data_IF_197344384633
#
_entry.id   IF_197344384633
#
_cell.length_a   1.000
_cell.length_b   1.000
_cell.length_c   1.000
_cell.angle_alpha   90.00
_cell.angle_beta   90.00
_cell.angle_gamma   90.00
#
_symmetry.space_group_name_H-M   'P 1'
#
loop_
_entity.id
_entity.type
_entity.pdbx_description
1 polymer ?
#
# COMPACT_ATOMS: atom_id res chain seq x y z
N UNK A 1 -7.85 2.83 20.52
CA UNK A 1 -9.17 3.63 19.89
C UNK A 1 -8.85 5.29 19.55
N UNK A 2 -8.48 5.69 20.64
CA UNK A 2 -7.83 7.43 20.57
C UNK A 2 -7.14 7.77 19.57
N UNK A 3 -5.78 6.91 18.96
CA UNK A 3 -5.17 7.15 17.58
C UNK A 3 -6.41 7.31 16.22
N UNK A 4 -6.98 6.27 16.17
CA UNK A 4 -7.45 5.92 14.87
C UNK A 4 -8.90 6.98 14.87
N UNK A 5 -9.24 7.48 16.28
CA UNK A 5 -10.06 8.70 15.84
C UNK A 5 -9.99 9.60 15.90
N UNK A 6 -8.54 10.00 16.07
CA UNK A 6 -7.38 11.18 15.93
C UNK A 6 -6.98 11.44 14.60
N UNK A 7 -6.67 10.15 13.45
CA UNK A 7 -6.65 10.09 12.72
C UNK A 7 -7.83 10.45 11.50
N UNK A 8 -9.42 9.73 11.66
CA UNK A 8 -10.20 10.01 11.52
C UNK A 8 -10.39 11.51 11.16
N UNK A 9 -10.33 12.10 12.70
CA UNK A 9 -10.73 14.06 12.47
C UNK A 9 -9.88 14.75 11.88
N UNK A 10 -8.48 14.22 11.56
CA UNK A 10 -7.43 14.84 10.84
C UNK A 10 -7.71 14.95 9.32
N UNK A 11 -8.65 13.71 9.13
CA UNK A 11 -9.29 13.86 7.30
C UNK A 11 -10.31 14.22 7.29
N UNK A 12 -11.46 13.99 8.27
CA UNK A 12 -12.86 14.64 7.73
C UNK A 12 -12.52 16.05 8.22
N UNK A 13 -11.48 16.90 9.13
CA UNK A 13 -11.56 18.59 9.05
C UNK A 13 -11.30 19.04 7.76
N UNK A 14 -10.14 18.14 6.90
CA UNK A 14 -10.15 18.67 5.37
C UNK A 14 -11.15 19.27 4.77
N UNK A 15 -12.57 18.36 4.49
CA UNK A 15 -13.72 18.52 4.07
C UNK A 15 -14.32 19.62 4.54
N UNK A 16 -14.17 19.69 5.90
CA UNK A 16 -15.53 20.30 6.68
C UNK A 16 -15.08 21.62 7.44
N UNK A 17 -14.03 21.64 8.25
CA UNK A 17 -13.24 22.72 8.82
C UNK A 17 -11.90 22.35 9.64
N UNK A 18 -11.37 23.35 9.63
CA UNK A 18 -9.83 23.04 9.74
C UNK A 18 -9.72 23.41 11.23
N UNK A 19 -10.55 23.52 11.92
CA UNK A 19 -10.41 22.79 14.03
C UNK A 19 -10.42 21.63 14.03
N UNK A 20 -11.29 20.83 13.09
CA UNK A 20 -11.82 19.44 13.22
C UNK A 20 -9.92 18.73 12.57
N UNK A 21 -9.39 19.18 11.87
CA UNK A 21 -8.28 18.62 11.62
C UNK A 21 -7.13 18.93 12.62
N UNK A 22 -7.09 19.93 13.65
CA UNK A 22 -5.93 20.67 14.25
C UNK A 22 -6.85 19.11 15.64
N UNK A 23 -7.72 19.80 16.10
CA UNK A 23 -8.03 18.70 16.91
C UNK A 23 -7.70 17.11 16.90
N UNK A 24 -8.19 16.79 15.33
CA UNK A 24 -7.68 15.36 15.18
C UNK A 24 -6.31 15.03 15.07
N UNK A 25 -5.24 15.92 14.73
CA UNK A 25 -3.61 15.92 14.46
C UNK A 25 -3.01 15.78 16.27
N UNK A 26 -3.85 16.24 17.25
CA UNK A 26 -3.35 16.68 18.29
C UNK A 26 -3.51 15.28 18.94
N UNK A 27 -4.79 14.58 18.63
CA UNK A 27 -5.31 13.16 19.54
C UNK A 27 -4.89 12.40 18.98
N UNK A 28 -4.07 12.25 17.18
CA UNK A 28 -2.93 11.65 17.05
C UNK A 28 -1.78 11.31 17.63
N UNK A 29 -1.48 12.71 17.83
CA UNK A 29 0.33 12.54 18.30
C UNK A 29 -0.08 12.40 19.99
N UNK A 30 -0.82 12.38 20.57
CA UNK A 30 -0.96 11.91 21.99
C UNK A 30 -1.31 10.85 22.09
N UNK A 31 -2.18 10.14 21.15
CA UNK A 31 -2.13 8.63 21.05
C UNK A 31 -0.64 7.27 20.98
N UNK A 32 -0.30 8.09 19.83
CA UNK A 32 1.04 7.46 19.07
C UNK A 32 2.14 7.83 20.14
N UNK A 33 1.69 8.74 21.07
CA UNK A 33 3.03 8.52 22.22
C UNK A 33 2.55 7.92 23.49
N UNK A 34 1.42 7.62 23.51
CA UNK A 34 0.57 6.67 24.71
C UNK A 34 0.91 5.54 24.37
N UNK A 35 0.60 4.93 23.28
CA UNK A 35 0.89 4.03 22.62
C UNK A 35 2.28 3.53 22.47
N UNK A 36 3.22 4.41 21.87
CA UNK A 36 4.34 3.92 21.89
C UNK A 36 5.46 3.26 23.04
N UNK A 37 4.73 3.95 23.99
CA UNK A 37 5.56 4.64 25.82
C UNK A 37 4.53 2.75 26.57
N UNK A 38 3.30 2.47 26.05
CA UNK A 38 2.88 0.86 26.41
C UNK A 38 3.16 -0.12 25.44
N UNK A 39 4.53 0.23 24.30
CA UNK A 39 5.02 -0.96 23.40
C UNK A 39 6.30 -1.05 24.36
N UNK A 40 7.14 0.05 24.77
CA UNK A 40 8.41 0.30 24.79
C UNK A 40 8.37 -0.61 26.28
N UNK A 41 10.09 -1.41 26.56
CA UNK A 41 10.07 -2.82 27.08
C UNK A 41 10.41 -2.48 28.53
N UNK A 42 9.63 -1.76 29.20
CA UNK A 42 9.81 -1.79 30.78
C UNK A 42 8.15 -2.87 30.59
N UNK A 43 8.74 -4.22 30.93
CA UNK A 43 7.86 -5.26 31.63
C UNK A 43 6.64 -4.82 32.35
N UNK A 44 5.65 -4.72 32.08
CA UNK A 44 4.56 -4.19 32.67
C UNK A 44 3.95 -5.68 33.42
N UNK A 45 4.45 -6.43 34.43
CA UNK A 45 4.18 -7.42 35.19
C UNK A 45 3.01 -7.50 35.59
N UNK A 46 2.27 -8.44 35.61
CA UNK A 46 0.79 -8.72 36.50
C UNK A 46 1.03 -9.84 37.22
N UNK A 47 0.95 -9.59 38.54
CA UNK A 47 1.13 -10.61 39.50
C UNK A 47 0.15 -10.92 39.54
N UNK A 48 -0.09 -12.19 38.86
CA UNK A 48 -0.95 -13.53 38.65
C UNK A 48 -0.87 -14.44 39.96
N UNK A 49 -1.83 -14.24 41.03
CA UNK A 49 -1.99 -15.34 42.06
C UNK A 49 -1.76 -17.00 41.72
N UNK A 50 -0.95 -17.59 41.59
CA UNK A 50 -0.95 -18.57 41.17
C UNK A 50 -1.76 -19.70 42.37
N UNK A 51 -2.57 -20.86 42.46
CA UNK A 51 -3.32 -21.70 43.03
C UNK A 51 -2.17 -21.87 44.17
N UNK A 52 -2.78 -22.18 45.37
CA UNK A 52 -2.18 -23.15 46.41
C UNK A 52 -1.39 -24.61 45.63
N UNK A 53 0.42 -24.71 45.65
CA UNK A 53 1.13 -26.19 45.08
C UNK A 53 0.09 -26.79 45.16
N UNK A 54 -0.68 -27.36 46.07
CA UNK A 54 -1.44 -28.64 45.97
C UNK A 54 -2.71 -28.53 44.89
N UNK A 55 -3.32 -27.32 44.67
CA UNK A 55 -4.27 -27.45 43.63
C UNK A 55 -3.31 -27.28 42.17
N UNK A 56 -2.41 -27.02 41.95
CA UNK A 56 -1.60 -26.85 41.16
C UNK A 56 -1.83 -28.28 40.06
N UNK A 57 -1.81 -28.18 38.91
CA UNK A 57 -1.98 -28.53 37.80
C UNK A 57 -0.44 -29.74 37.76
N UNK A 58 -0.25 -31.17 37.91
CA UNK A 58 1.18 -31.56 38.04
C UNK A 58 1.88 -31.10 36.79
N UNK A 59 3.04 -31.20 37.27
CA UNK A 59 4.54 -30.43 36.75
C UNK A 59 4.03 -31.08 35.30
N UNK A 60 4.31 -30.74 33.96
CA UNK A 60 4.24 -31.28 32.32
C UNK A 60 5.39 -32.01 32.49
N UNK A 61 5.48 -33.24 32.76
CA UNK A 61 7.14 -33.87 32.04
C UNK A 61 6.75 -34.19 30.74
N UNK A 62 7.98 -33.56 30.20
CA UNK A 62 8.10 -33.95 28.64
C UNK A 62 8.43 -35.10 28.43
N UNK A 63 7.44 -35.57 27.98
CA UNK A 63 7.67 -37.22 27.35
C UNK A 63 8.57 -37.08 25.54
N UNK A 64 9.36 -37.21 25.68
CA UNK A 64 9.94 -37.67 24.22
C UNK A 64 9.72 -38.81 23.70
N UNK A 65 8.70 -38.95 22.61
CA UNK A 65 8.23 -39.83 21.75
C UNK A 65 8.88 -39.33 20.73
N UNK A 66 9.44 -40.57 19.83
CA UNK A 66 9.68 -40.54 18.51
C UNK A 66 8.65 -39.81 17.58
N UNK A 67 8.40 -38.80 17.47
CA UNK A 67 7.21 -38.18 16.77
C UNK A 67 7.50 -37.92 15.31
N UNK A 68 6.84 -38.42 14.47
CA UNK A 68 6.42 -38.65 13.27
C UNK A 68 6.95 -37.04 12.98
N UNK A 69 7.72 -36.42 12.07
CA UNK A 69 8.17 -35.12 11.24
C UNK A 69 6.66 -34.98 10.39
N UNK A 70 5.44 -34.72 10.54
CA UNK A 70 4.57 -34.53 9.85
C UNK A 70 5.30 -33.39 8.66
N UNK A 71 4.84 -33.40 8.03
CA UNK A 71 5.28 -32.52 6.16
C UNK A 71 4.21 -31.49 6.30
N UNK A 72 3.98 -30.00 6.03
CA UNK A 72 3.01 -29.21 6.02
C UNK A 72 1.82 -29.62 5.29
N UNK A 73 0.94 -30.02 5.56
CA UNK A 73 -0.58 -29.91 5.12
C UNK A 73 -0.92 -31.51 5.58
N UNK A 74 -0.24 -32.26 6.07
CA UNK A 74 -0.67 -33.46 6.47
C UNK A 74 -1.34 -33.44 7.93
N UNK A 75 -3.12 -34.11 7.67
CA UNK A 75 -3.28 -34.10 9.03
C UNK A 75 -4.48 -33.36 9.83
N UNK A 76 -4.73 -32.18 8.81
CA UNK A 76 -5.57 -30.98 9.17
C UNK A 76 -4.72 -30.42 10.18
N UNK A 77 -3.60 -30.28 10.09
CA UNK A 77 -2.70 -29.15 10.75
C UNK A 77 -2.68 -27.80 10.19
N UNK A 78 -2.82 -26.71 11.03
CA UNK A 78 -3.01 -25.36 11.02
C UNK A 78 -1.85 -24.97 9.73
N UNK A 79 -2.44 -24.63 8.32
CA UNK A 79 -1.34 -24.79 7.43
C UNK A 79 -1.14 -23.21 7.62
N UNK A 80 0.35 -23.00 7.84
CA UNK A 80 0.99 -21.27 7.75
C UNK A 80 1.04 -20.88 6.31
N UNK A 81 0.59 -20.12 5.61
CA UNK A 81 0.54 -19.76 4.38
C UNK A 81 0.52 -18.30 4.19
N UNK A 82 0.50 -17.58 3.63
CA UNK A 82 1.80 -17.28 2.74
C UNK A 82 2.94 -17.85 3.25
N UNK A 83 3.64 -18.89 2.72
CA UNK A 83 5.66 -19.51 3.09
C UNK A 83 5.77 -18.53 2.40
N UNK A 84 5.50 -17.89 1.26
CA UNK A 84 6.74 -16.66 0.81
C UNK A 84 5.63 -15.31 0.49
N UNK A 85 6.74 -14.45 0.51
CA UNK A 85 6.02 -13.12 0.29
C UNK A 85 7.19 -12.41 -0.73
N UNK A 86 6.45 -11.31 -1.42
CA UNK A 86 7.43 -10.47 -2.06
C UNK A 86 7.69 -9.40 -1.59
N UNK A 87 9.02 -9.30 -1.84
CA UNK A 87 9.87 -8.07 -0.96
C UNK A 87 9.05 -6.38 -0.94
N UNK A 88 9.00 -5.61 -0.60
CA UNK A 88 8.50 -4.72 -0.34
C UNK A 88 9.22 -3.93 -1.36
N UNK A 89 10.38 -4.06 -1.95
CA UNK A 89 11.48 -3.52 -2.86
C UNK A 89 10.67 -3.54 -3.86
N UNK A 90 10.03 -5.27 -4.42
CA UNK A 90 9.97 -5.31 -5.55
C UNK A 90 8.59 -4.47 -5.89
N UNK A 91 7.45 -4.12 -5.04
CA UNK A 91 6.75 -3.15 -4.77
C UNK A 91 7.23 -2.14 -5.71
N UNK A 92 7.81 -1.13 -4.46
CA UNK A 92 9.26 0.10 -4.89
C UNK A 92 9.21 0.17 -6.39
N UNK A 93 9.96 -0.50 -6.70
CA UNK A 93 10.55 -0.95 -8.39
C UNK A 93 9.72 -1.36 -8.85
N UNK A 94 8.73 -2.06 -9.00
CA UNK A 94 7.35 -1.84 -9.87
C UNK A 94 6.68 -0.81 -9.96
N UNK A 95 6.56 0.13 -8.91
CA UNK A 95 6.00 1.02 -9.22
C UNK A 95 6.60 2.42 -9.95
N UNK A 96 8.31 2.38 -9.98
CA UNK A 96 8.38 3.50 -10.84
C UNK A 96 8.61 2.85 -11.92
N UNK A 97 8.95 1.85 -12.31
CA UNK A 97 8.61 1.25 -13.84
C UNK A 97 7.24 1.07 -14.73
N UNK A 98 6.05 0.70 -13.55
CA UNK A 98 4.54 1.38 -14.11
C UNK A 98 4.59 2.53 -14.13
N UNK A 99 5.04 3.65 -13.40
CA UNK A 99 4.78 4.98 -13.31
C UNK A 99 5.25 5.48 -15.03
N UNK A 100 6.80 5.28 -15.05
CA UNK A 100 7.28 5.30 -16.18
C UNK A 100 6.52 4.62 -17.13
N UNK A 101 5.86 3.64 -17.56
CA UNK A 101 5.11 2.91 -18.65
C UNK A 101 4.36 3.84 -18.82
N UNK A 102 3.28 4.17 -17.70
CA UNK A 102 2.19 5.07 -17.64
C UNK A 102 2.56 6.64 -18.41
N UNK A 103 3.47 7.05 -18.11
CA UNK A 103 3.91 8.45 -18.34
C UNK A 103 3.95 8.19 -19.92
N UNK A 104 5.19 7.35 -19.90
CA UNK A 104 4.93 7.36 -22.06
C UNK A 104 3.96 7.00 -22.70
N UNK A 105 2.50 6.47 -21.99
CA UNK A 105 1.89 5.95 -22.69
C UNK A 105 0.75 7.44 -22.42
N UNK A 106 0.63 8.14 -21.49
CA UNK A 106 0.02 9.63 -21.32
C UNK A 106 0.78 10.21 -22.34
N UNK A 107 2.33 10.68 -22.69
CA UNK A 107 2.77 11.37 -23.08
C UNK A 107 2.33 10.82 -25.32
N UNK A 108 2.18 9.44 -24.83
CA UNK A 108 1.64 9.31 -26.49
C UNK A 108 0.63 9.67 -26.94
N UNK A 109 -0.90 9.62 -25.42
CA UNK A 109 -1.64 10.14 -25.73
C UNK A 109 -1.58 11.86 -26.57
N UNK A 110 -0.89 12.53 -25.34
CA UNK A 110 -0.42 13.91 -25.44
C UNK A 110 -0.13 14.60 -26.98
N UNK A 111 0.75 13.70 -27.97
CA UNK A 111 1.65 13.80 -29.01
C UNK A 111 0.23 13.42 -30.31
N UNK A 112 -0.29 12.50 -30.02
CA UNK A 112 -1.34 11.92 -30.99
C UNK A 112 -2.65 12.86 -31.11
N UNK A 113 -3.62 12.58 -29.62
CA UNK A 113 -4.56 13.38 -29.64
C UNK A 113 -4.75 14.95 -29.49
N UNK A 114 -3.68 15.23 -28.41
CA UNK A 114 -3.74 16.48 -27.89
C UNK A 114 -3.11 17.32 -28.65
N UNK A 115 -1.88 16.73 -29.41
CA UNK A 115 -0.59 17.86 -30.09
C UNK A 115 0.54 18.52 -29.08
N UNK A 116 0.43 17.85 -27.78
CA UNK A 116 1.06 18.75 -26.53
C UNK A 116 1.81 17.28 -25.71
N UNK A 117 2.66 17.12 -25.53
CA UNK A 117 3.24 16.90 -24.38
C UNK A 117 2.85 17.19 -22.74
N UNK A 118 2.89 18.30 -23.30
CA UNK A 118 2.16 19.41 -21.38
C UNK A 118 0.67 18.93 -21.23
N UNK A 119 -0.12 18.70 -22.47
CA UNK A 119 -1.40 18.63 -22.10
C UNK A 119 -1.83 17.40 -21.12
N UNK A 120 -1.15 16.77 -21.04
CA UNK A 120 -1.50 14.98 -19.92
C UNK A 120 -0.73 15.64 -18.67
N UNK A 121 0.26 16.47 -18.68
CA UNK A 121 0.92 16.79 -16.76
C UNK A 121 0.28 17.99 -16.88
N UNK A 122 -0.11 18.57 -16.92
CA UNK A 122 -0.67 20.13 -16.41
C UNK A 122 -2.40 19.72 -16.15
N UNK A 123 -2.72 18.45 -17.16
CA UNK A 123 -4.09 17.72 -16.34
C UNK A 123 -3.90 16.91 -15.19
N UNK A 124 -2.93 16.04 -15.28
CA UNK A 124 -2.18 15.53 -13.85
C UNK A 124 -2.14 16.72 -12.85
N UNK A 125 -1.67 18.06 -12.97
CA UNK A 125 -1.66 18.74 -11.73
C UNK A 125 -2.74 19.52 -11.52
N UNK A 126 -3.63 19.09 -12.54
CA UNK A 126 -5.17 20.22 -12.06
C UNK A 126 -6.15 19.69 -11.51
N UNK A 127 -5.39 18.60 -10.48
CA UNK A 127 -5.99 17.41 -9.46
C UNK A 127 -5.80 18.52 -8.20
N UNK A 128 -4.39 19.20 -8.08
CA UNK A 128 -3.91 20.00 -6.86
C UNK A 128 -3.94 21.34 -7.04
N UNK A 129 -4.49 21.14 -8.37
CA UNK A 129 -4.13 23.39 -8.89
C UNK A 129 -5.13 23.56 -9.90
N UNK A 130 -5.91 24.14 -8.66
CA UNK A 130 -7.49 24.80 -9.36
C UNK A 130 -7.42 25.47 -10.43
N UNK A 131 -6.37 26.39 -10.70
CA UNK A 131 -6.06 27.49 -11.38
C UNK A 131 -6.04 26.58 -13.36
N UNK A 132 -5.92 25.30 -13.09
CA UNK A 132 -5.24 24.32 -14.63
C UNK A 132 -6.58 23.95 -14.51
N UNK A 133 -7.84 23.27 -13.71
CA UNK A 133 -9.01 22.55 -14.08
C UNK A 133 -9.70 23.88 -14.88
N UNK A 134 -9.47 25.47 -14.49
CA UNK A 134 -10.25 26.19 -15.00
C UNK A 134 -9.74 26.90 -16.28
N UNK A 135 -8.52 26.24 -16.72
CA UNK A 135 -8.08 26.74 -17.72
C UNK A 135 -8.36 26.17 -19.37
N UNK A 136 -8.15 26.89 -20.15
CA UNK A 136 -8.71 26.83 -21.41
C UNK A 136 -7.63 25.96 -21.91
N UNK A 137 -7.80 25.01 -23.11
CA UNK A 137 -7.54 23.59 -23.54
C UNK A 137 -5.78 24.31 -23.90
N UNK A 138 -5.79 25.64 -24.61
CA UNK A 138 -4.34 26.31 -25.03
C UNK A 138 -3.66 26.30 -24.04
N UNK A 139 -3.75 26.40 -22.89
CA UNK A 139 -3.09 26.93 -21.73
C UNK A 139 -2.54 25.57 -21.22
N UNK A 140 -3.53 24.67 -21.39
CA UNK A 140 -3.24 23.26 -20.64
C UNK A 140 -2.26 22.77 -21.75
N UNK A 141 -2.27 23.27 -22.95
CA UNK A 141 -0.82 22.14 -24.07
C UNK A 141 0.16 23.53 -24.21
N UNK A 142 0.20 24.55 -23.15
CA UNK A 142 1.24 25.04 -22.89
C UNK A 142 2.11 24.63 -22.01
N UNK A 143 3.66 24.41 -22.09
CA UNK A 143 4.81 24.82 -21.11
C UNK A 143 3.93 25.04 -19.84
N UNK A 144 4.14 24.50 -18.57
CA UNK A 144 4.40 25.16 -17.05
C UNK A 144 5.56 24.56 -16.35
N UNK A 145 6.60 24.90 -15.66
CA UNK A 145 7.05 24.77 -15.13
C UNK A 145 6.68 24.13 -13.47
N UNK A 146 5.57 24.61 -12.87
CA UNK A 146 4.84 24.93 -12.06
C UNK A 146 4.41 23.23 -11.86
N UNK A 147 3.44 23.06 -13.12
CA UNK A 147 2.60 21.68 -13.14
C UNK A 147 3.70 20.49 -13.77
N UNK A 148 4.66 21.03 -14.57
CA UNK A 148 5.62 19.89 -14.62
C UNK A 148 6.07 19.03 -13.22
N UNK A 149 6.73 20.09 -12.32
CA UNK A 149 7.43 19.95 -11.15
C UNK A 149 5.61 18.94 -10.38
N UNK A 150 5.30 19.39 -10.28
CA UNK A 150 3.72 19.42 -9.18
C UNK A 150 3.23 17.60 -9.67
N UNK A 151 3.41 17.74 -11.13
CA UNK A 151 2.60 16.48 -12.00
C UNK A 151 3.95 14.92 -11.73
N UNK A 152 4.66 15.71 -11.75
CA UNK A 152 6.09 14.58 -11.27
C UNK A 152 5.81 14.06 -10.28
N UNK A 153 6.25 15.05 -9.47
CA UNK A 153 6.19 14.81 -7.59
C UNK A 153 4.78 13.65 -7.37
N UNK A 154 3.63 14.27 -7.76
CA UNK A 154 2.29 13.07 -7.64
C UNK A 154 2.03 12.34 -8.40
N UNK A 155 2.84 12.28 -9.37
CA UNK A 155 2.80 10.92 -10.52
C UNK A 155 3.79 9.94 -9.79
N UNK A 156 4.52 10.31 -9.69
CA UNK A 156 6.29 9.38 -8.77
C UNK A 156 5.43 8.80 -7.39
N UNK A 157 5.11 9.87 -6.70
CA UNK A 157 4.86 9.06 -5.57
C UNK A 157 3.44 8.13 -5.16
N UNK A 158 2.20 8.56 -6.08
CA UNK A 158 1.03 7.85 -6.35
C UNK A 158 1.98 6.66 -6.82
N UNK A 159 2.66 6.73 -8.07
CA UNK A 159 3.06 5.41 -8.83
C UNK A 159 4.10 4.23 -7.63
N UNK A 160 4.70 4.94 -6.69
CA UNK A 160 5.55 4.15 -6.19
C UNK A 160 4.54 3.24 -4.70
N UNK A 161 3.41 4.27 -4.69
CA UNK A 161 2.55 3.73 -3.37
C UNK A 161 1.70 2.93 -4.14
N UNK A 162 1.01 3.06 -5.05
CA UNK A 162 0.30 1.82 -6.10
C UNK A 162 0.75 0.14 -6.25
N UNK A 163 2.14 0.71 -6.48
CA UNK A 163 3.38 -0.27 -6.75
C UNK A 163 3.61 -1.09 -5.18
N UNK A 164 3.74 -0.25 -3.99
CA UNK A 164 4.42 -1.23 -2.97
C UNK A 164 2.80 -1.82 -2.70
N UNK A 165 1.40 -0.86 -2.60
CA UNK A 165 0.05 -1.68 -2.39
C UNK A 165 0.01 -2.72 -3.26
N UNK A 166 0.54 -3.28 -4.58
CA UNK A 166 0.16 -4.49 -5.23
C UNK A 166 1.39 -5.37 -4.96
N UNK A 167 2.17 -5.23 -4.37
CA UNK A 167 3.21 -6.17 -3.50
C UNK A 167 2.63 -6.77 -2.38
N UNK A 168 1.85 -5.93 -1.43
CA UNK A 168 1.48 -6.33 -0.64
C UNK A 168 -0.07 -7.09 -0.51
N UNK A 169 -0.70 -6.52 -1.38
CA UNK A 169 -2.17 -7.44 -1.64
C UNK A 169 -1.96 -8.15 -2.69
N UNK A 170 -0.69 -8.51 -3.41
CA UNK A 170 -0.65 -9.81 -4.02
C UNK A 170 -0.92 -11.58 -3.70
N UNK A 171 -0.41 -11.52 -2.43
CA UNK A 171 -0.06 -13.07 -1.19
C UNK A 171 -2.31 -12.82 -1.33
N UNK A 172 -2.96 -11.68 -1.33
CA UNK A 172 -4.29 -11.87 -0.72
C UNK A 172 -5.32 -12.11 -2.30
N UNK A 173 -4.37 -11.94 -3.68
CA UNK A 173 -4.98 -12.28 -5.24
C UNK A 173 -5.15 -13.63 -5.42
N UNK A 174 -6.39 -13.90 -6.56
CA UNK A 174 -6.40 -15.22 -6.58
C UNK A 174 -5.61 -15.67 -7.92
N UNK A 175 -5.64 -16.79 -8.14
CA UNK A 175 -3.97 -17.18 -8.89
C UNK A 175 -3.72 -16.89 -10.33
N UNK A 176 -4.52 -15.88 -10.52
CA UNK A 176 -4.24 -15.12 -11.72
C UNK A 176 -3.67 -13.76 -11.58
N UNK A 177 -2.62 -13.17 -10.47
CA UNK A 177 -2.29 -12.09 -10.53
C UNK A 177 -2.33 -11.02 -11.49
N UNK A 178 -1.56 -11.41 -12.76
CA UNK A 178 -1.20 -10.55 -13.16
C UNK A 178 -2.84 -10.08 -14.43
N UNK A 179 -3.54 -11.26 -14.11
CA UNK A 179 -5.17 -10.26 -14.45
C UNK A 179 -5.94 -9.17 -13.59
N UNK A 180 -5.60 -9.60 -12.22
CA UNK A 180 -5.97 -8.72 -11.24
C UNK A 180 -5.25 -8.07 -11.18
N UNK A 181 -4.25 -7.77 -11.09
CA UNK A 181 -3.56 -6.40 -11.07
C UNK A 181 -3.40 -5.81 -12.24
N UNK A 182 -3.08 -6.06 -13.81
CA UNK A 182 -3.08 -5.49 -14.77
C UNK A 182 -4.03 -5.71 -15.64
N UNK A 183 -5.61 -5.58 -15.23
CA UNK A 183 -6.59 -5.44 -16.26
C UNK A 183 -7.90 -5.13 -14.41
N UNK A 184 -8.03 -5.99 -14.27
CA UNK A 184 -9.08 -5.89 -12.97
C UNK A 184 -9.05 -4.25 -12.33
N UNK A 185 -8.06 -4.23 -11.48
CA UNK A 185 -7.42 -3.58 -10.88
C UNK A 185 -7.66 -2.24 -11.39
N UNK A 186 -6.67 -1.75 -12.14
CA UNK A 186 -7.10 -0.65 -12.95
C UNK A 186 -8.20 -0.07 -13.67
N UNK A 187 -9.06 -1.11 -14.52
CA UNK A 187 -10.91 -1.02 -14.91
C UNK A 187 -11.38 -0.26 -13.76
N UNK A 188 -11.10 -1.31 -12.13
CA UNK A 188 -11.91 -0.64 -11.26
C UNK A 188 -11.71 0.54 -10.59
N UNK A 189 -10.11 0.76 -10.55
CA UNK A 189 -9.63 2.85 -10.07
C UNK A 189 -9.84 3.26 -10.89
N UNK A 190 -10.26 3.21 -12.14
CA UNK A 190 -10.65 4.16 -13.51
C UNK A 190 -12.36 4.44 -13.03
N UNK A 191 -13.05 3.67 -12.90
CA UNK A 191 -14.62 3.79 -12.58
C UNK A 191 -14.77 4.47 -11.64
N UNK A 192 -14.13 4.05 -10.04
CA UNK A 192 -13.51 5.01 -8.93
C UNK A 192 -13.64 6.67 -8.88
N UNK A 193 -12.44 7.16 -9.66
CA UNK A 193 -11.99 7.92 -10.18
C UNK A 193 -12.45 9.02 -11.01
N UNK A 194 -13.50 8.32 -12.11
CA UNK A 194 -14.71 8.65 -12.97
C UNK A 194 -15.71 9.10 -12.17
N UNK A 195 -16.23 8.68 -11.43
CA UNK A 195 -17.36 8.83 -10.50
C UNK A 195 -17.58 9.83 -9.50
N UNK A 196 -16.18 9.90 -8.71
CA UNK A 196 -15.83 10.59 -7.63
C UNK A 196 -15.41 12.06 -8.62
N UNK A 197 -14.54 12.22 -9.66
CA UNK A 197 -14.42 13.50 -10.28
C UNK A 197 -15.52 14.19 -11.16
N UNK A 198 -16.84 13.00 -11.77
CA UNK A 198 -18.17 13.54 -11.60
C UNK A 198 -18.60 14.30 -10.69
N UNK A 199 -18.40 13.90 -9.25
CA UNK A 199 -19.03 14.97 -8.22
C UNK A 199 -18.45 16.10 -7.61
N UNK A 200 -16.92 15.69 -7.76
CA UNK A 200 -16.00 16.84 -7.04
C UNK A 200 -15.43 17.84 -8.34
N UNK A 201 -15.20 17.36 -9.01
CA UNK A 201 -14.81 18.31 -10.55
C UNK A 201 -15.02 17.76 -12.01
N UNK A 202 -16.37 17.79 -12.11
CA UNK A 202 -16.91 17.53 -12.82
C UNK A 202 -16.05 18.28 -14.65
N UNK A 203 -15.56 19.26 -14.62
CA UNK A 203 -14.90 20.05 -15.76
C UNK A 203 -13.72 19.36 -15.53
N UNK A 204 -12.69 19.06 -14.78
CA UNK A 204 -11.68 17.96 -14.44
C UNK A 204 -11.96 16.72 -15.01
N UNK A 205 -13.23 16.02 -15.41
CA UNK A 205 -13.60 14.55 -15.64
C UNK A 205 -14.08 14.89 -16.76
N UNK A 206 -14.76 16.04 -17.49
CA UNK A 206 -15.08 16.13 -18.59
C UNK A 206 -13.67 16.36 -19.72
N UNK A 207 -12.49 16.97 -19.16
CA UNK A 207 -10.84 16.93 -20.30
C UNK A 207 -10.76 15.38 -19.80
N UNK A 208 -10.93 14.96 -19.09
CA UNK A 208 -9.97 12.98 -19.14
C UNK A 208 -10.31 12.48 -19.99
N UNK A 209 -9.40 11.82 -21.16
CA UNK A 209 -9.79 11.01 -21.96
C UNK A 209 -9.56 9.94 -21.23
N UNK A 210 -10.85 8.88 -21.15
CA UNK A 210 -11.56 8.17 -20.53
C UNK A 210 -10.40 6.75 -20.83
N UNK A 211 -10.77 6.57 -22.13
CA UNK A 211 -10.07 5.53 -22.77
C UNK A 211 -8.59 5.31 -22.55
N UNK A 212 -7.95 6.65 -23.09
CA UNK A 212 -6.53 6.55 -22.60
C UNK A 212 -6.34 6.46 -21.40
N UNK A 213 -6.78 7.35 -20.79
CA UNK A 213 -6.68 6.68 -19.02
C UNK A 213 -6.59 4.89 -19.10
N UNK A 214 -8.07 4.59 -19.31
CA UNK A 214 -7.87 2.83 -18.93
C UNK A 214 -6.59 2.45 -19.85
N UNK A 215 -6.12 2.40 -20.92
CA UNK A 215 -5.04 2.06 -21.74
C UNK A 215 -3.54 2.16 -20.56
N UNK A 216 -3.38 3.72 -20.01
CA UNK A 216 -2.30 3.95 -19.67
C UNK A 216 -1.90 3.51 -18.14
N UNK A 217 -3.30 3.27 -17.44
CA UNK A 217 -3.89 2.18 -16.36
C UNK A 217 -3.09 1.20 -16.80
N UNK A 218 -3.66 0.27 -18.01
CA UNK A 218 -3.58 -0.94 -17.75
C UNK A 218 -1.84 -1.25 -18.41
N UNK A 219 -1.26 -0.66 -18.65
CA UNK A 219 0.00 -0.40 -19.29
C UNK A 219 0.80 -0.28 -17.80
N UNK A 220 0.71 0.48 -16.92
CA UNK A 220 1.24 0.65 -15.22
C UNK A 220 0.88 -0.48 -14.74
N UNK A 221 0.04 -1.50 -14.45
CA UNK A 221 -0.32 -2.75 -14.41
C UNK A 221 0.39 -3.75 -14.33
N UNK A 222 0.50 -3.89 -15.81
CA UNK A 222 1.30 -5.04 -16.70
C UNK A 222 2.71 -4.92 -16.33
N UNK A 223 3.46 -3.94 -16.24
CA UNK A 223 4.50 -3.39 -16.24
C UNK A 223 4.89 -3.90 -14.29
N UNK A 224 3.77 -3.04 -13.56
CA UNK A 224 4.10 -3.69 -11.84
C UNK A 224 4.23 -5.03 -12.07
N UNK A 225 3.21 -6.23 -12.50
CA UNK A 225 2.96 -7.54 -12.38
C UNK A 225 4.36 -8.06 -12.94
N UNK A 226 5.21 -7.30 -14.49
CA UNK A 226 6.14 -8.15 -14.58
C UNK A 226 7.36 -8.10 -14.13
N UNK A 227 7.77 -6.77 -13.15
CA UNK A 227 9.04 -6.46 -12.30
C UNK A 227 8.44 -7.16 -10.76
N UNK A 228 7.73 -7.22 -10.37
CA UNK A 228 7.24 -7.69 -9.49
C UNK A 228 7.09 -9.51 -9.45
N UNK A 229 6.31 -10.08 -10.63
CA UNK A 229 6.55 -11.40 -10.89
C UNK A 229 8.40 -11.96 -10.92
N UNK A 230 9.25 -11.27 -11.41
CA UNK A 230 10.59 -11.71 -11.90
C UNK A 230 11.28 -11.15 -10.22
N UNK A 231 10.65 -10.83 -9.33
CA UNK A 231 11.38 -10.82 -8.09
C UNK A 231 11.76 -12.17 -7.31
N UNK A 232 12.90 -12.10 -6.45
CA UNK A 232 12.45 -13.31 -5.80
C UNK A 232 11.65 -13.33 -4.49
N UNK A 233 11.15 -14.04 -4.20
CA UNK A 233 10.12 -14.20 -2.84
C UNK A 233 10.75 -14.57 -1.97
N UNK A 234 10.57 -14.06 -0.57
CA UNK A 234 11.30 -14.05 0.28
C UNK A 234 10.12 -14.98 1.55
N UNK A 235 10.81 -16.41 1.69
CA UNK A 235 10.80 -16.83 2.72
C UNK A 235 9.78 -16.60 3.67
N UNK A 236 8.89 -16.86 4.79
CA UNK A 236 8.63 -16.03 5.69
C UNK A 236 8.44 -16.81 6.81
N UNK A 237 9.11 -16.12 8.12
CA UNK A 237 9.75 -16.33 9.22
C UNK A 237 8.90 -17.21 9.88
N UNK A 238 7.24 -17.98 9.42
CA UNK A 238 6.17 -17.86 10.44
C UNK A 238 6.23 -19.12 10.42
N UNK A 239 7.18 -20.33 10.17
CA UNK A 239 7.85 -21.59 11.08
C UNK A 239 8.79 -21.37 11.79
N UNK A 240 9.54 -20.40 11.93
CA UNK A 240 11.29 -20.35 12.33
C UNK A 240 10.45 -20.20 14.12
N UNK A 241 11.79 -20.62 15.09
CA UNK A 241 11.17 -20.63 16.65
C UNK A 241 11.16 -18.89 16.97
N UNK A 242 10.69 -18.56 18.12
CA UNK A 242 10.83 -17.10 18.17
C UNK A 242 12.00 -16.94 18.56
N UNK A 243 13.32 -17.70 19.19
CA UNK A 243 14.23 -17.00 19.35
C UNK A 243 15.41 -16.48 17.67
N UNK A 244 14.69 -18.05 17.08
CA UNK A 244 15.85 -17.63 15.86
C UNK A 244 14.84 -16.26 15.02
N UNK A 245 13.53 -15.75 15.32
CA UNK A 245 13.00 -14.84 14.41
C UNK A 245 13.58 -13.47 15.69
N UNK A 246 13.81 -13.61 16.32
CA UNK A 246 14.08 -12.38 17.71
C UNK A 246 15.88 -12.20 16.83
N UNK A 247 16.77 -13.18 16.37
CA UNK A 247 17.84 -12.55 15.93
C UNK A 247 18.96 -12.89 17.24
N UNK A 248 18.17 -13.61 18.44
CA UNK A 248 18.87 -14.52 19.58
C UNK A 248 19.79 -15.81 18.58
N UNK A 249 20.42 -15.80 18.22
CA UNK A 249 21.41 -17.09 18.22
C UNK A 249 21.93 -17.52 19.29
N UNK A 250 20.54 -18.73 19.41
CA UNK A 250 20.95 -19.16 20.88
C UNK A 250 22.86 -20.05 20.71
N UNK A 251 23.84 -19.54 21.44
CA UNK A 251 24.74 -19.82 22.03
C UNK A 251 24.73 -21.05 22.31
N UNK A 252 25.02 -22.42 21.27
CA UNK A 252 24.85 -23.93 21.93
C UNK A 252 26.25 -23.90 22.08
N UNK A 253 26.42 -23.35 23.59
CA UNK A 253 27.61 -23.97 24.07
C UNK A 253 28.14 -25.47 23.80
N UNK A 254 29.50 -25.90 23.35
CA UNK A 254 30.13 -27.00 22.73
C UNK A 254 29.78 -28.59 23.62
#
# INVERSE_FOLDING_TARGET
>A
MVLALGITLAFAGLVTHAVVSWVGIALALIAAVGWWREVLPEERTEEITLPAVELRSPAIVPLHPAVERTSIGEGAHRTRVPVEIQPYSAGIRGGVVGGAAMAVLALVYGVVVQRSLWYPINLLSAVVMPSLAHATVADLRAFSLLALVIGTIVHGLVSVLVGLLYAVVLPMLPRRHMLWGGVVAPLLWTGILWTVLGIVDPMLNARVDWPWFVVSQIGFGLAVGIVVARAEPLATMQSWPIAARAGVEASRKP
#
